data_IF_971162077704
#
_entry.id   IF_971162077704
#
_cell.length_a   1.000
_cell.length_b   1.000
_cell.length_c   1.000
_cell.angle_alpha   90.00
_cell.angle_beta   90.00
_cell.angle_gamma   90.00
#
_symmetry.space_group_name_H-M   'P 1'
#
loop_
_entity.id
_entity.type
_entity.pdbx_description
1 polymer ?
#
# COMPACT_ATOMS: atom_id res chain seq x y z
N UNK A 1 -7.22 52.14 -26.81
CA UNK A 1 -7.05 50.33 -26.74
C UNK A 1 -6.40 49.56 -25.79
N UNK A 2 -7.06 49.74 -25.05
CA UNK A 2 -6.49 48.80 -23.67
C UNK A 2 -6.99 46.98 -23.61
N UNK A 3 -5.87 46.75 -24.40
CA UNK A 3 -5.82 44.70 -24.50
C UNK A 3 -5.72 44.32 -22.94
N UNK A 4 -6.90 43.19 -22.57
CA UNK A 4 -7.26 42.85 -21.65
C UNK A 4 -6.52 41.71 -21.64
N UNK A 5 -4.89 41.40 -21.32
CA UNK A 5 -4.27 40.05 -21.11
C UNK A 5 -4.84 39.52 -20.02
N UNK A 6 -6.15 38.69 -19.91
CA UNK A 6 -6.65 37.49 -19.10
C UNK A 6 -5.62 36.22 -18.71
N UNK A 7 -4.52 36.22 -17.55
CA UNK A 7 -3.64 35.58 -17.35
C UNK A 7 -4.87 34.26 -16.94
N UNK A 8 -4.49 33.27 -18.04
CA UNK A 8 -4.93 31.94 -17.25
C UNK A 8 -4.29 31.75 -15.52
N UNK A 9 -4.83 31.38 -14.92
CA UNK A 9 -4.49 30.54 -13.71
C UNK A 9 -3.70 29.61 -13.50
N UNK A 10 -2.45 29.72 -13.53
CA UNK A 10 -1.18 28.17 -13.73
C UNK A 10 -2.27 27.34 -12.82
N UNK A 11 -2.16 26.34 -13.49
CA UNK A 11 -2.63 24.98 -12.57
C UNK A 11 -1.09 24.48 -11.69
N UNK A 12 -1.18 25.05 -10.58
CA UNK A 12 0.01 25.23 -9.76
C UNK A 12 -0.69 23.94 -8.64
N UNK A 13 -0.67 22.82 -8.66
CA UNK A 13 -1.06 22.09 -7.87
C UNK A 13 -1.64 20.66 -7.88
N UNK A 14 -1.24 20.14 -9.01
CA UNK A 14 -2.18 18.59 -9.73
C UNK A 14 -0.71 17.63 -9.10
N UNK A 15 -0.66 17.79 -8.26
CA UNK A 15 -0.03 16.16 -7.74
C UNK A 15 -0.01 14.94 -9.11
N UNK A 16 0.92 13.99 -9.29
CA UNK A 16 1.27 13.10 -10.67
C UNK A 16 -0.29 12.15 -9.81
N UNK A 17 -0.28 11.75 -9.03
CA UNK A 17 -1.55 11.02 -8.62
C UNK A 17 -3.00 12.03 -8.20
N UNK A 18 -3.14 13.07 -8.89
CA UNK A 18 -4.11 13.62 -8.84
C UNK A 18 -4.65 13.47 -10.40
N UNK A 19 -3.76 14.09 -11.12
CA UNK A 19 -3.91 13.63 -12.77
C UNK A 19 -4.35 12.25 -13.30
N UNK A 20 -3.71 11.42 -12.35
CA UNK A 20 -4.09 10.17 -12.85
C UNK A 20 -5.45 9.49 -12.23
N UNK A 21 -5.58 10.20 -11.17
CA UNK A 21 -7.17 10.27 -10.67
C UNK A 21 -8.11 10.26 -11.29
N UNK A 22 -7.84 12.14 -11.86
CA UNK A 22 -8.72 12.16 -13.14
C UNK A 22 -8.69 11.46 -14.33
N UNK A 23 -7.57 10.68 -14.90
CA UNK A 23 -7.76 9.54 -15.96
C UNK A 23 -8.55 8.40 -15.71
N UNK A 24 -8.71 8.23 -14.33
CA UNK A 24 -8.81 6.90 -13.51
C UNK A 24 -10.25 6.16 -14.42
N UNK A 25 -10.27 4.65 -15.13
CA UNK A 25 -12.03 4.68 -15.21
C UNK A 25 -12.47 4.60 -14.03
N UNK A 26 -13.85 4.44 -14.65
CA UNK A 26 -15.06 5.05 -13.95
C UNK A 26 -15.91 3.47 -14.23
N UNK A 27 -15.71 2.86 -14.84
CA UNK A 27 -16.51 1.45 -14.30
C UNK A 27 -16.18 0.31 -13.58
N UNK A 28 -16.30 0.96 -12.09
CA UNK A 28 -15.95 0.12 -10.91
C UNK A 28 -17.27 0.71 -9.94
N UNK A 29 -17.55 0.12 -9.17
CA UNK A 29 -18.07 -0.01 -7.91
C UNK A 29 -16.78 0.51 -6.73
N UNK A 30 -17.21 1.58 -6.16
CA UNK A 30 -16.56 1.82 -4.59
C UNK A 30 -17.33 1.61 -3.54
N UNK A 31 -16.96 1.10 -2.10
CA UNK A 31 -17.50 0.96 -0.89
C UNK A 31 -16.05 1.94 -0.16
N UNK A 32 -16.41 3.23 0.32
CA UNK A 32 -15.58 4.04 0.65
C UNK A 32 -15.55 3.92 2.22
N UNK A 33 -14.52 4.23 2.99
CA UNK A 33 -13.97 4.44 4.39
C UNK A 33 -14.59 3.80 5.15
N UNK A 34 -14.48 2.30 5.09
CA UNK A 34 -14.60 1.33 6.03
C UNK A 34 -13.76 1.16 6.95
N UNK A 35 -13.98 0.86 8.52
CA UNK A 35 -12.99 1.08 9.85
C UNK A 35 -12.68 -0.35 9.27
N UNK A 36 -11.60 -1.07 9.22
CA UNK A 36 -11.12 -2.01 9.51
C UNK A 36 -9.86 -1.99 11.32
N UNK A 37 -10.16 -1.27 11.84
CA UNK A 37 -9.62 -0.85 13.08
C UNK A 37 -9.80 0.39 13.92
N UNK A 38 -9.57 0.47 15.28
CA UNK A 38 -10.11 1.72 15.84
C UNK A 38 -9.62 2.93 16.13
N UNK A 39 -7.97 3.39 14.94
CA UNK A 39 -7.69 4.08 14.78
C UNK A 39 -8.41 5.15 13.40
N UNK A 40 -8.50 6.63 13.76
CA UNK A 40 -8.93 7.64 12.82
C UNK A 40 -8.63 6.70 11.45
N UNK A 41 -7.04 6.31 11.14
CA UNK A 41 -6.62 6.04 10.00
C UNK A 41 -7.03 4.49 9.18
N UNK A 42 -7.40 3.94 10.25
CA UNK A 42 -7.49 2.43 10.31
C UNK A 42 -8.65 2.74 9.18
N UNK A 43 -8.81 3.29 8.55
CA UNK A 43 -9.60 2.78 6.91
C UNK A 43 -9.58 2.19 5.83
N UNK A 44 -9.62 1.98 4.89
CA UNK A 44 -9.77 1.61 3.46
C UNK A 44 -10.94 1.14 2.65
N UNK A 45 -10.64 1.69 1.46
CA UNK A 45 -11.48 1.82 0.65
C UNK A 45 -11.86 0.11 -0.54
N UNK A 46 -12.89 -0.01 -0.81
CA UNK A 46 -13.18 -1.47 -1.56
C UNK A 46 -13.37 -1.14 -3.20
N UNK A 47 -12.59 -1.08 -4.14
CA UNK A 47 -13.08 -1.31 -5.61
C UNK A 47 -13.43 -2.64 -6.09
N UNK A 48 -14.81 -2.36 -6.88
CA UNK A 48 -14.97 -3.97 -6.91
C UNK A 48 -15.83 -3.81 -8.48
N UNK A 49 -14.84 -4.83 -9.72
CA UNK A 49 -15.77 -4.57 -10.93
C UNK A 49 -16.95 -4.17 -11.15
N UNK A 50 -17.62 -3.84 -12.09
CA UNK A 50 -19.39 -3.70 -11.68
C UNK A 50 -20.07 -5.39 -12.28
N UNK A 51 -19.10 -5.91 -13.14
CA UNK A 51 -19.95 -7.41 -13.30
C UNK A 51 -18.63 -8.76 -13.06
N UNK A 52 -19.07 -9.44 -12.68
CA UNK A 52 -18.09 -10.75 -12.28
C UNK A 52 -18.93 -12.38 -12.70
N UNK A 53 -18.56 -13.11 -13.01
CA UNK A 53 -19.08 -14.79 -13.19
C UNK A 53 -18.36 -15.42 -12.22
N UNK A 54 -18.12 -14.85 -10.82
CA UNK A 54 -17.99 -15.71 -9.36
C UNK A 54 -16.98 -14.69 -8.97
N UNK A 55 -16.67 -15.66 -7.66
CA UNK A 55 -15.35 -14.38 -6.69
C UNK A 55 -13.98 -14.19 -7.44
N UNK A 56 -14.05 -12.83 -7.33
CA UNK A 56 -12.76 -12.20 -8.32
C UNK A 56 -11.41 -12.12 -7.43
N UNK A 57 -10.49 -12.72 -7.95
CA UNK A 57 -9.15 -12.22 -7.40
C UNK A 57 -9.17 -10.86 -6.33
N UNK A 58 -8.49 -10.90 -5.15
CA UNK A 58 -8.24 -9.60 -4.46
C UNK A 58 -7.01 -9.22 -4.37
N UNK A 59 -6.93 -7.63 -4.66
CA UNK A 59 -5.23 -7.04 -4.16
C UNK A 59 -5.66 -5.99 -3.12
N UNK A 60 -4.44 -6.39 -2.17
CA UNK A 60 -4.52 -4.84 -0.62
C UNK A 60 -3.23 -4.25 -1.00
N UNK A 61 -3.88 -3.38 -1.06
CA UNK A 61 -1.92 -2.28 -2.13
C UNK A 61 -2.47 -1.17 -1.38
N UNK A 62 -0.93 -1.14 -0.79
CA UNK A 62 0.17 -0.13 0.19
C UNK A 62 0.12 0.97 -0.77
N UNK A 63 0.03 2.35 -0.58
CA UNK A 63 0.20 3.19 -1.54
C UNK A 63 1.76 3.74 -0.55
N UNK A 64 2.69 4.82 -1.75
CA UNK A 64 3.93 5.35 -0.79
C UNK A 64 3.69 6.30 -0.18
N UNK A 65 4.42 6.93 -0.21
CA UNK A 65 4.86 8.16 0.97
C UNK A 65 5.87 8.42 1.94
N UNK A 66 6.84 7.42 2.26
CA UNK A 66 7.81 7.79 2.98
C UNK A 66 7.38 7.45 4.38
N UNK A 67 6.14 6.63 4.60
CA UNK A 67 5.60 6.75 5.60
C UNK A 67 5.10 7.69 6.91
N UNK A 68 5.04 9.07 5.97
CA UNK A 68 5.00 10.10 6.55
C UNK A 68 3.73 11.38 5.80
N UNK A 69 3.63 10.60 4.88
CA UNK A 69 2.53 11.34 3.47
C UNK A 69 1.91 10.17 2.95
N UNK A 70 0.80 10.47 2.30
CA UNK A 70 0.18 9.50 1.56
C UNK A 70 -1.54 9.30 2.00
N UNK A 71 -2.29 9.31 1.45
CA UNK A 71 -3.73 8.71 1.64
C UNK A 71 -4.01 7.35 0.72
N UNK A 72 -5.06 6.77 0.99
CA UNK A 72 -5.77 5.54 0.35
C UNK A 72 -6.28 6.74 -1.15
N UNK A 73 -7.12 8.09 -0.69
CA UNK A 73 -7.35 8.70 -2.07
C UNK A 73 -7.08 9.03 -3.27
N UNK A 74 -5.37 9.11 -2.83
CA UNK A 74 -4.34 9.70 -3.65
C UNK A 74 -3.73 8.55 -4.72
N UNK A 75 -4.42 7.36 -4.32
CA UNK A 75 -4.47 5.71 -5.70
C UNK A 75 -5.64 5.28 -6.34
N UNK A 76 -6.94 6.38 -5.89
CA UNK A 76 -8.19 6.03 -6.51
C UNK A 76 -7.39 5.02 -8.04
N UNK A 77 -6.75 5.64 -8.89
CA UNK A 77 -6.77 5.58 -10.01
C UNK A 77 -6.19 3.36 -10.33
N UNK A 78 -5.30 3.08 -9.39
CA UNK A 78 -4.80 2.14 -8.95
C UNK A 78 -6.67 1.08 -8.99
N UNK A 79 -6.80 1.51 -7.91
CA UNK A 79 -8.20 0.69 -7.62
C UNK A 79 -9.12 0.46 -8.54
N UNK A 80 -9.48 1.40 -9.19
CA UNK A 80 -10.64 1.41 -10.69
C UNK A 80 -9.73 0.79 -11.48
N UNK A 81 -8.75 0.59 -11.74
CA UNK A 81 -7.77 0.53 -13.26
C UNK A 81 -7.83 -1.24 -12.47
N UNK A 82 -7.83 -1.94 -11.83
CA UNK A 82 -7.92 -3.20 -11.25
C UNK A 82 -9.19 -3.83 -11.03
N UNK A 83 -9.96 -3.05 -10.85
CA UNK A 83 -12.04 -3.28 -10.48
C UNK A 83 -12.21 -3.08 -12.10
N UNK A 84 -11.80 -2.77 -13.34
CA UNK A 84 -12.05 -2.23 -14.46
C UNK A 84 -11.24 -4.24 -15.06
N UNK A 85 -10.51 -4.74 -14.69
CA UNK A 85 -9.68 -6.03 -15.02
C UNK A 85 -10.27 -7.10 -14.05
N UNK A 86 -11.45 -6.49 -13.85
CA UNK A 86 -11.84 -7.96 -12.93
C UNK A 86 -11.52 -8.53 -11.88
N UNK A 87 -10.76 -7.24 -11.03
CA UNK A 87 -9.84 -7.29 -9.49
C UNK A 87 -10.18 -6.35 -8.47
N UNK A 88 -10.88 -7.20 -7.85
CA UNK A 88 -11.67 -6.63 -6.38
C UNK A 88 -9.77 -5.72 -5.75
N UNK A 89 -10.11 -4.52 -5.85
CA UNK A 89 -9.01 -3.81 -4.92
C UNK A 89 -8.80 -3.29 -3.64
N UNK A 90 -8.45 -3.25 -2.35
CA UNK A 90 -8.28 -2.75 -0.99
C UNK A 90 -7.36 -1.69 -0.99
N UNK A 91 -7.66 -1.01 -0.68
CA UNK A 91 -6.58 0.52 -0.37
C UNK A 91 -6.61 1.26 0.76
N UNK A 92 -5.93 0.55 2.05
CA UNK A 92 -6.29 0.86 3.35
C UNK A 92 -5.23 2.02 3.65
N UNK A 93 -5.44 2.89 4.89
CA UNK A 93 -4.91 4.00 4.91
C UNK A 93 -3.99 3.20 6.59
N UNK A 94 -2.64 4.11 6.38
CA UNK A 94 -2.10 3.21 7.74
C UNK A 94 -1.60 4.26 8.38
N UNK A 95 -0.99 4.01 9.98
CA UNK A 95 -0.64 5.58 10.71
C UNK A 95 0.76 5.32 10.24
N UNK A 96 0.97 6.79 9.89
CA UNK A 96 2.04 7.59 9.38
C UNK A 96 3.23 8.31 10.63
N UNK A 97 4.43 8.51 10.36
CA UNK A 97 5.42 8.96 11.01
C UNK A 97 4.46 10.91 10.99
N UNK A 98 4.46 11.51 12.43
CA UNK A 98 5.43 11.33 13.16
C UNK A 98 4.49 10.24 14.56
N UNK A 99 3.09 10.01 13.94
CA UNK A 99 2.45 9.69 15.14
C UNK A 99 2.70 7.99 15.20
N UNK A 100 3.31 7.59 14.35
CA UNK A 100 3.81 6.04 14.40
C UNK A 100 5.45 5.69 13.88
N UNK A 101 6.07 5.25 14.66
CA UNK A 101 7.63 4.66 13.70
C UNK A 101 7.43 3.34 13.62
N UNK A 102 8.36 2.41 13.01
CA UNK A 102 8.40 1.40 12.71
C UNK A 102 8.97 0.78 13.98
N UNK A 103 7.87 -0.30 14.79
CA UNK A 103 7.05 -1.09 13.18
C UNK A 103 5.75 -0.78 13.40
N UNK A 104 5.20 0.23 14.24
CA UNK A 104 3.72 -0.13 14.50
C UNK A 104 2.50 -0.36 13.23
N UNK A 105 3.06 0.79 12.31
CA UNK A 105 2.54 0.93 10.86
C UNK A 105 2.37 -0.69 10.17
N UNK A 106 3.35 -1.43 10.21
CA UNK A 106 3.01 -2.99 9.85
C UNK A 106 1.97 -3.79 10.38
N UNK A 107 1.42 -3.35 12.00
CA UNK A 107 0.72 -3.88 12.53
C UNK A 107 -0.66 -3.43 11.71
N UNK A 108 -0.79 -2.41 11.29
CA UNK A 108 -1.85 -1.54 10.64
C UNK A 108 -1.94 -2.36 9.83
N UNK A 109 -0.96 -2.55 8.55
CA UNK A 109 -0.84 -3.14 7.28
C UNK A 109 -1.65 -4.40 7.79
N UNK A 110 -0.79 -5.28 8.76
CA UNK A 110 -1.55 -6.45 9.03
C UNK A 110 -3.10 -6.79 9.20
N UNK A 111 -3.74 -5.77 9.90
CA UNK A 111 -4.51 -5.90 10.42
C UNK A 111 -5.98 -5.18 8.77
N UNK A 112 -5.24 -5.06 8.09
CA UNK A 112 -5.87 -4.56 6.87
C UNK A 112 -6.03 -6.37 5.99
N UNK A 113 -4.85 -6.59 6.18
CA UNK A 113 -4.88 -7.82 5.30
C UNK A 113 -5.89 -8.60 5.99
N UNK A 114 -5.68 -8.71 6.92
CA UNK A 114 -6.68 -10.02 8.35
C UNK A 114 -8.06 -9.40 8.28
N UNK A 115 -8.28 -8.46 7.62
CA UNK A 115 -10.00 -7.31 7.54
C UNK A 115 -10.00 -8.57 5.73
N UNK A 116 -9.30 -7.93 5.39
CA UNK A 116 -9.49 -8.37 3.49
C UNK A 116 -9.99 -9.68 3.56
N UNK A 117 -9.30 -10.70 4.23
CA UNK A 117 -9.47 -12.24 4.54
C UNK A 117 -10.54 -12.69 4.98
N UNK A 118 -10.93 -11.99 5.89
CA UNK A 118 -12.31 -12.30 6.56
C UNK A 118 -13.64 -11.67 5.74
N UNK A 119 -13.32 -10.49 5.14
CA UNK A 119 -14.50 -9.98 4.28
C UNK A 119 -14.79 -10.27 3.13
N UNK A 120 -13.39 -10.73 2.27
CA UNK A 120 -13.55 -10.70 1.14
C UNK A 120 -14.85 -11.25 0.38
N UNK A 121 -15.21 -12.26 0.86
CA UNK A 121 -16.70 -12.73 0.11
C UNK A 121 -17.95 -11.33 0.18
N UNK A 122 -17.77 -11.02 1.11
CA UNK A 122 -18.98 -9.92 1.36
C UNK A 122 -18.85 -9.25 0.17
N UNK A 123 -17.80 -9.10 -0.54
CA UNK A 123 -17.13 -7.99 -1.56
C UNK A 123 -16.53 -8.65 -2.79
N UNK A 124 -17.50 -9.70 -2.63
CA UNK A 124 -17.20 -10.79 -4.08
C UNK A 124 -16.03 -10.81 -4.80
N UNK A 125 -15.00 -11.29 -3.50
CA UNK A 125 -13.44 -11.59 -3.89
C UNK A 125 -13.44 -12.88 -2.93
N UNK A 126 -12.08 -13.74 -3.41
CA UNK A 126 -11.85 -14.70 -3.28
C UNK A 126 -10.57 -14.35 -2.11
N UNK A 127 -10.75 -14.97 -0.68
CA UNK A 127 -9.56 -14.78 0.03
C UNK A 127 -8.17 -15.85 -0.36
N UNK A 128 -8.92 -17.06 -1.28
CA UNK A 128 -7.49 -17.58 -1.25
C UNK A 128 -6.80 -17.12 -2.89
N UNK A 129 -7.29 -16.23 -3.03
CA UNK A 129 -5.94 -15.47 -4.30
C UNK A 129 -6.06 -13.93 -3.84
N UNK A 130 -6.12 -14.02 -2.81
CA UNK A 130 -5.57 -12.79 -2.02
C UNK A 130 -3.91 -12.44 -2.16
N UNK A 131 -3.80 -11.41 -2.93
CA UNK A 131 -2.60 -10.50 -3.00
C UNK A 131 -1.99 -9.67 -2.29
N UNK A 132 -0.75 -9.44 -1.75
CA UNK A 132 -0.47 -7.92 -1.67
C UNK A 132 0.11 -7.15 -2.59
N UNK A 133 0.21 -5.78 -2.64
CA UNK A 133 0.28 -4.76 -3.53
C UNK A 133 1.05 -3.40 -2.90
N UNK A 134 1.95 -3.09 -3.34
CA UNK A 134 2.23 -1.72 -3.30
C UNK A 134 3.20 -0.77 -4.18
N UNK A 135 3.58 0.55 -3.34
CA UNK A 135 3.87 1.31 -4.65
C UNK A 135 5.25 2.09 -3.32
N UNK A 136 6.83 1.75 -3.60
CA UNK A 136 7.89 2.37 -2.63
C UNK A 136 7.51 2.60 -1.54
N UNK A 137 7.34 2.74 -0.40
CA UNK A 137 6.88 2.86 1.09
C UNK A 137 5.62 1.86 1.66
N UNK A 138 5.00 1.59 0.38
CA UNK A 138 4.21 0.93 0.93
C UNK A 138 4.32 -0.56 0.14
N UNK A 139 5.49 -0.66 -0.93
CA UNK A 139 6.02 -1.92 -1.93
C UNK A 139 6.47 -2.71 -0.21
N UNK A 140 7.26 -1.87 0.31
CA UNK A 140 8.13 -1.82 1.26
C UNK A 140 7.28 -3.06 2.69
N UNK A 141 5.67 -2.46 2.62
CA UNK A 141 5.04 -3.08 3.64
C UNK A 141 4.68 -4.09 3.14
N UNK A 142 4.28 -4.39 1.80
CA UNK A 142 3.42 -5.47 1.17
C UNK A 142 4.57 -6.45 1.31
N UNK A 143 5.89 -6.57 1.16
CA UNK A 143 7.11 -7.26 1.55
C UNK A 143 7.53 -7.78 2.89
N UNK A 144 7.49 -6.72 3.34
CA UNK A 144 7.40 -7.33 5.35
C UNK A 144 6.06 -8.03 5.17
N UNK A 145 4.45 -7.90 5.23
CA UNK A 145 3.60 -8.80 5.12
C UNK A 145 3.79 -10.06 4.89
N UNK A 146 4.34 -10.20 3.51
CA UNK A 146 4.44 -11.24 2.67
C UNK A 146 5.94 -12.10 3.05
N UNK A 147 6.80 -12.10 3.43
CA UNK A 147 7.97 -12.50 3.94
C UNK A 147 8.31 -12.77 5.47
N UNK A 148 7.80 -11.77 6.36
CA UNK A 148 8.15 -11.94 7.63
C UNK A 148 6.43 -12.41 8.13
N UNK A 149 6.55 -14.08 8.67
CA UNK A 149 5.20 -14.54 8.96
C UNK A 149 4.82 -13.88 10.56
N UNK A 150 5.75 -13.30 11.05
CA UNK A 150 5.48 -12.62 12.35
C UNK A 150 4.21 -10.93 12.71
N UNK A 151 3.48 -10.71 11.81
CA UNK A 151 3.00 -9.72 11.09
C UNK A 151 1.66 -10.16 10.63
N UNK A 152 1.24 -11.09 9.89
CA UNK A 152 0.09 -11.87 9.62
C UNK A 152 -0.11 -13.06 11.56
N UNK A 153 0.94 -13.36 11.84
CA UNK A 153 1.05 -14.34 12.84
C UNK A 153 0.77 -13.70 13.95
N UNK A 154 0.73 -13.04 14.76
CA UNK A 154 0.06 -11.76 15.65
C UNK A 154 -1.79 -11.57 15.63
N UNK A 155 -1.62 -12.09 14.48
CA UNK A 155 -3.77 -11.85 13.94
C UNK A 155 -3.87 -13.37 13.83
N UNK A 156 -3.11 -14.38 14.23
CA UNK A 156 -3.93 -15.97 13.77
C UNK A 156 -3.84 -16.20 12.28
N UNK A 157 -3.43 -15.04 11.22
CA UNK A 157 -3.32 -15.71 9.94
C UNK A 157 -1.90 -16.37 9.65
N UNK A 158 -1.65 -16.74 8.32
CA UNK A 158 -0.23 -16.83 7.37
C UNK A 158 -0.06 -16.82 6.59
N UNK A 159 1.14 -16.43 6.07
CA UNK A 159 1.29 -15.61 5.12
C UNK A 159 1.32 -16.87 3.82
N UNK A 160 1.22 -18.00 4.26
CA UNK A 160 1.23 -18.80 3.02
C UNK A 160 -0.27 -18.83 2.43
N UNK A 161 -0.88 -17.95 2.71
CA UNK A 161 -2.49 -17.98 2.51
C UNK A 161 -2.45 -16.67 1.71
N UNK A 162 -1.06 -16.34 1.55
CA UNK A 162 -0.88 -15.15 0.24
C UNK A 162 -0.28 -15.64 -1.10
N UNK A 163 -1.37 -15.74 -1.92
CA UNK A 163 -1.20 -15.53 -3.51
C UNK A 163 -0.09 -15.01 -4.12
N UNK A 164 0.27 -13.99 -3.92
CA UNK A 164 1.52 -13.36 -4.59
C UNK A 164 1.71 -12.19 -3.89
N UNK A 165 2.59 -11.44 -4.23
CA UNK A 165 3.78 -9.84 -3.69
C UNK A 165 3.87 -9.33 -5.09
N UNK A 166 3.27 -8.06 -4.92
CA UNK A 166 3.43 -7.29 -6.08
C UNK A 166 4.58 -5.53 -5.83
N UNK A 167 5.89 -5.75 -6.01
CA UNK A 167 6.34 -4.24 -5.38
C UNK A 167 6.74 -3.69 -6.39
N UNK A 168 6.28 -2.10 -6.67
CA UNK A 168 6.64 -1.37 -7.64
C UNK A 168 7.30 -0.13 -6.71
N UNK A 169 9.11 -0.16 -7.05
CA UNK A 169 9.81 0.57 -7.02
C UNK A 169 9.73 0.75 -5.20
N UNK A 170 9.89 -0.20 -4.55
CA UNK A 170 10.28 -0.67 -3.35
C UNK A 170 11.31 -0.62 -2.85
N UNK A 171 12.00 -0.26 -1.55
CA UNK A 171 12.78 -0.33 -0.41
C UNK A 171 13.23 -1.81 0.22
N UNK A 172 13.89 -2.84 -0.38
CA UNK A 172 13.95 -3.91 0.39
C UNK A 172 14.89 -4.40 0.93
N UNK A 173 16.39 -3.25 0.51
CA UNK A 173 17.22 -3.62 1.79
C UNK A 173 18.17 -2.64 1.12
N UNK A 174 18.03 -1.08 2.52
CA UNK A 174 18.70 0.19 2.30
C UNK A 174 19.06 0.53 4.09
N UNK A 175 19.57 -0.08 4.49
CA UNK A 175 20.65 0.20 5.36
C UNK A 175 21.94 0.38 5.07
N UNK A 176 22.61 1.58 6.12
CA UNK A 176 21.94 2.23 7.02
C UNK A 176 21.35 3.46 6.16
N UNK A 177 20.20 3.41 6.86
CA UNK A 177 18.94 4.87 6.10
C UNK A 177 19.81 6.07 6.26
N UNK A 178 20.29 6.53 4.69
CA UNK A 178 20.82 7.81 4.67
C UNK A 178 19.82 9.27 4.52
N UNK A 179 18.13 8.62 3.64
CA UNK A 179 17.62 9.60 3.68
C UNK A 179 17.49 10.07 5.28
N UNK A 180 17.33 11.46 5.33
CA UNK A 180 17.07 12.41 6.66
C UNK A 180 15.42 12.00 6.44
N UNK A 181 14.20 12.06 6.04
CA UNK A 181 13.05 12.05 6.03
C UNK A 181 12.75 10.28 6.33
N UNK A 182 13.35 9.78 6.18
CA UNK A 182 13.16 8.03 6.65
C UNK A 182 13.62 7.99 7.80
N UNK A 183 14.95 8.52 8.05
CA UNK A 183 15.83 7.69 8.74
C UNK A 183 14.81 7.66 10.56
N UNK A 184 13.85 9.32 10.66
CA UNK A 184 13.03 8.96 11.65
C UNK A 184 12.11 8.38 12.23
N UNK A 185 11.41 7.54 10.93
CA UNK A 185 10.39 6.76 10.96
C UNK A 185 10.11 5.09 11.80
N UNK A 186 12.40 4.69 11.13
CA UNK A 186 13.00 3.80 11.42
C UNK A 186 13.80 4.15 13.32
N UNK A 187 13.87 4.42 13.58
CA UNK A 187 14.60 5.14 14.80
C UNK A 187 13.69 5.23 15.93
N UNK A 188 14.26 4.44 16.69
CA UNK A 188 13.50 3.79 18.07
C UNK A 188 13.63 4.77 19.11
N UNK A 189 13.10 5.53 19.99
CA UNK A 189 13.22 6.12 20.69
C UNK A 189 14.11 5.56 21.79
N UNK A 190 15.52 6.06 22.10
CA UNK A 190 16.44 5.63 23.20
C UNK A 190 17.47 4.88 22.51
N UNK A 191 17.02 4.22 21.24
CA UNK A 191 18.32 3.37 20.78
C UNK A 191 18.90 4.20 19.93
N UNK A 192 20.73 4.07 19.82
CA UNK A 192 21.44 4.97 19.05
C UNK A 192 21.36 4.32 17.56
N UNK A 193 20.91 3.15 17.62
CA UNK A 193 21.37 2.37 16.21
C UNK A 193 19.59 2.58 15.70
N UNK A 194 19.34 3.26 14.53
CA UNK A 194 18.27 3.54 13.58
C UNK A 194 17.40 2.62 13.49
N UNK A 195 18.00 1.47 12.53
CA UNK A 195 16.94 0.49 12.62
C UNK A 195 17.41 -0.95 12.54
N UNK A 196 17.15 -1.65 12.94
CA UNK A 196 17.35 -2.96 13.72
C UNK A 196 17.25 -3.98 11.70
N UNK A 197 18.59 -4.88 11.74
CA UNK A 197 18.23 -5.79 10.88
C UNK A 197 17.31 -6.19 9.96
N UNK A 198 16.36 -6.43 11.36
CA UNK A 198 15.06 -7.11 11.16
C UNK A 198 14.03 -6.12 10.54
N UNK A 199 14.14 -5.12 10.33
CA UNK A 199 13.19 -4.66 9.83
C UNK A 199 13.91 -4.32 7.51
N UNK A 200 14.63 -5.23 7.38
CA UNK A 200 15.01 -5.09 5.90
C UNK A 200 14.13 -6.48 5.77
N UNK A 201 13.09 -6.72 4.38
CA UNK A 201 12.57 -7.20 3.59
C UNK A 201 13.19 -8.51 3.34
N UNK A 202 14.82 -7.79 2.39
CA UNK A 202 15.16 -8.48 2.40
C UNK A 202 15.76 -9.93 3.03
N UNK A 203 15.88 -9.46 4.54
CA UNK A 203 16.34 -10.39 5.63
C UNK A 203 15.20 -11.87 5.76
N UNK A 204 14.11 -11.67 5.41
CA UNK A 204 13.08 -12.47 5.73
C UNK A 204 12.48 -13.45 4.29
N UNK A 205 13.61 -13.17 3.26
CA UNK A 205 13.67 -14.25 2.57
C UNK A 205 13.49 -15.19 2.71
N UNK A 206 12.42 -16.50 1.90
CA UNK A 206 12.89 -17.81 2.67
C UNK A 206 12.42 -18.99 1.21
N UNK A 207 12.39 -19.71 1.19
CA UNK A 207 11.75 -20.88 0.17
C UNK A 207 9.99 -20.80 0.52
N UNK A 208 9.55 -20.55 1.35
CA UNK A 208 8.24 -20.58 1.52
C UNK A 208 7.67 -18.79 0.93
N UNK A 209 8.31 -17.83 0.79
CA UNK A 209 7.84 -16.75 0.07
C UNK A 209 7.29 -16.72 -0.96
N UNK A 210 6.01 -16.04 -1.16
CA UNK A 210 5.09 -16.16 -2.10
C UNK A 210 5.71 -16.01 -3.61
N UNK A 211 4.76 -16.05 -4.62
CA UNK A 211 5.43 -15.72 -5.98
C UNK A 211 5.41 -13.93 -5.68
N UNK A 212 6.50 -13.51 -6.52
CA UNK A 212 6.83 -12.21 -6.08
C UNK A 212 7.15 -12.01 -7.40
N UNK A 213 6.30 -10.23 -8.29
CA UNK A 213 7.00 -9.50 -8.82
C UNK A 213 6.94 -7.94 -8.81
N UNK A 214 8.49 -8.04 -8.68
CA UNK A 214 9.02 -6.89 -8.50
C UNK A 214 9.48 -5.78 -9.35
N UNK A 215 9.28 -4.45 -9.60
CA UNK A 215 9.50 -3.62 -10.87
C UNK A 215 9.69 -2.45 -9.96
N UNK A 216 10.97 -2.04 -11.02
CA UNK A 216 11.49 -0.67 -10.51
C UNK A 216 11.98 0.00 -11.58
N UNK A 217 12.11 1.07 -11.11
CA UNK A 217 12.73 1.69 -12.57
C UNK A 217 14.28 1.60 -13.20
N UNK A 218 14.68 1.81 -14.05
CA UNK A 218 16.41 1.59 -14.47
C UNK A 218 17.04 2.82 -13.95
N UNK A 219 16.43 3.95 -13.49
CA UNK A 219 16.87 5.02 -12.61
C UNK A 219 16.24 5.59 -11.71
N UNK A 220 16.25 4.67 -10.49
CA UNK A 220 15.52 4.88 -9.52
C UNK A 220 16.78 5.90 -8.20
N UNK A 221 16.74 6.58 -8.22
CA UNK A 221 17.23 7.69 -7.39
C UNK A 221 16.92 7.74 -5.54
N UNK A 222 15.74 7.59 -5.66
CA UNK A 222 15.11 7.50 -4.47
C UNK A 222 15.25 5.98 -3.44
N UNK A 223 15.62 4.92 -4.15
CA UNK A 223 15.87 3.82 -3.76
C UNK A 223 16.91 2.85 -3.67
#
# INVERSE_FOLDING_TARGET
MLGLLAGLPLLAGCSATGLLNLLAPSAHRRDADIAYGPHRRMKLDVYRPLDTSGPAPVVVFFYGGSWNAGRREDYLFVGAALAERGIVTVIPDYRLYPEVVYPAFLDDCAAAVAWTMDNAAVHGADADRLHVAGHSAGAYNAAMLALDARWLGKLGRRTDRLAGLVGLAGPYDFLPIVNPDVKPVFNRPGVEDPAPADSQPLRHVSAAAPRSLLIAARKDDLV
#
